data_IF_845774072587
#
_entry.id   IF_845774072587
#
_cell.length_a   1.000
_cell.length_b   1.000
_cell.length_c   1.000
_cell.angle_alpha   90.00
_cell.angle_beta   90.00
_cell.angle_gamma   90.00
#
_symmetry.space_group_name_H-M   'P 1'
#
loop_
_entity.id
_entity.type
_entity.pdbx_description
1 polymer ?
#
# COMPACT_ATOMS: atom_id res chain seq x y z
N UNK A 1 -48.88 -27.74 -47.43
CA UNK A 1 -49.19 -26.74 -47.00
C UNK A 1 -48.15 -25.50 -47.15
N UNK A 2 -48.54 -24.93 -47.86
CA UNK A 2 -46.84 -23.83 -48.33
C UNK A 2 -46.78 -22.86 -46.92
N UNK A 3 -45.32 -22.56 -46.59
CA UNK A 3 -45.25 -21.77 -45.64
C UNK A 3 -45.42 -20.11 -46.47
N UNK A 4 -46.12 -19.15 -45.53
CA UNK A 4 -46.32 -17.92 -45.87
C UNK A 4 -45.40 -17.03 -46.30
N UNK A 5 -44.47 -16.98 -47.32
CA UNK A 5 -43.35 -16.57 -47.74
C UNK A 5 -43.42 -15.24 -47.47
N UNK A 6 -44.61 -14.00 -46.75
CA UNK A 6 -44.32 -12.61 -46.38
C UNK A 6 -44.18 -13.09 -44.72
N UNK A 7 -44.22 -13.59 -44.29
CA UNK A 7 -43.71 -13.80 -42.66
C UNK A 7 -42.37 -14.42 -42.59
N UNK A 8 -41.79 -15.04 -43.97
CA UNK A 8 -40.62 -15.32 -44.02
C UNK A 8 -39.48 -14.22 -44.17
N UNK A 9 -39.96 -12.87 -44.86
CA UNK A 9 -39.48 -12.06 -45.65
C UNK A 9 -39.70 -10.83 -44.35
N UNK A 10 -40.26 -10.58 -43.52
CA UNK A 10 -40.25 -9.54 -42.19
C UNK A 10 -39.29 -10.22 -41.43
N UNK A 11 -39.35 -11.61 -41.17
CA UNK A 11 -37.90 -11.91 -39.99
C UNK A 11 -36.53 -11.09 -41.04
N UNK A 12 -36.60 -12.21 -41.63
CA UNK A 12 -35.50 -12.10 -42.54
C UNK A 12 -35.17 -10.40 -42.58
N UNK A 13 -35.90 -9.30 -42.64
CA UNK A 13 -35.59 -7.94 -42.51
C UNK A 13 -35.93 -6.88 -41.63
N UNK A 14 -35.79 -7.37 -40.26
CA UNK A 14 -35.97 -6.88 -39.30
C UNK A 14 -34.68 -7.14 -38.17
N UNK A 15 -33.70 -5.99 -38.90
CA UNK A 15 -32.49 -6.40 -38.10
C UNK A 15 -32.41 -6.24 -36.49
N UNK A 16 -33.57 -5.51 -36.26
CA UNK A 16 -33.86 -4.74 -34.64
C UNK A 16 -33.97 -6.45 -33.92
N UNK A 17 -34.59 -7.19 -34.59
CA UNK A 17 -34.86 -8.84 -34.21
C UNK A 17 -33.74 -9.43 -34.00
N UNK A 18 -32.11 -9.46 -35.03
CA UNK A 18 -31.41 -10.19 -35.28
C UNK A 18 -30.17 -9.95 -33.97
N UNK A 19 -30.36 -8.73 -33.42
CA UNK A 19 -29.46 -7.99 -32.22
C UNK A 19 -30.78 -8.42 -30.94
N UNK A 20 -31.78 -9.15 -30.74
CA UNK A 20 -32.19 -9.28 -29.53
C UNK A 20 -31.96 -10.55 -29.08
N UNK A 21 -30.96 -10.05 -28.68
CA UNK A 21 -30.17 -11.82 -28.10
C UNK A 21 -31.14 -12.42 -27.42
N UNK A 22 -31.59 -13.55 -27.72
CA UNK A 22 -32.42 -14.09 -26.74
C UNK A 22 -32.58 -14.17 -25.66
N UNK A 23 -33.44 -13.45 -24.93
CA UNK A 23 -33.59 -13.62 -23.42
C UNK A 23 -32.54 -14.22 -22.53
N UNK A 24 -31.05 -13.92 -22.54
CA UNK A 24 -30.40 -14.14 -21.93
C UNK A 24 -30.85 -14.91 -20.79
N UNK A 25 -30.79 -16.18 -20.02
CA UNK A 25 -31.13 -16.97 -18.92
C UNK A 25 -30.77 -15.56 -17.75
N UNK A 26 -31.87 -14.99 -17.39
CA UNK A 26 -31.72 -13.95 -15.72
C UNK A 26 -30.43 -14.41 -15.21
N UNK A 27 -29.34 -14.26 -14.96
CA UNK A 27 -28.35 -14.85 -14.26
C UNK A 27 -29.43 -15.11 -13.10
N UNK A 28 -29.05 -16.93 -12.60
CA UNK A 28 -29.44 -16.83 -11.26
C UNK A 28 -28.79 -16.35 -9.94
N UNK A 29 -29.44 -16.74 -8.85
CA UNK A 29 -28.74 -16.62 -7.58
C UNK A 29 -27.92 -17.56 -7.54
N UNK A 30 -26.54 -17.52 -7.07
CA UNK A 30 -25.96 -18.79 -6.67
C UNK A 30 -25.88 -18.58 -4.83
N UNK A 31 -25.79 -19.70 -4.48
CA UNK A 31 -25.13 -19.59 -3.37
C UNK A 31 -23.67 -20.76 -2.88
N UNK A 32 -22.89 -19.68 -2.31
CA UNK A 32 -21.48 -20.43 -1.83
C UNK A 32 -21.23 -20.24 -0.76
N UNK A 33 -20.46 -21.44 -0.07
CA UNK A 33 -20.19 -21.69 0.95
C UNK A 33 -18.70 -21.06 1.24
N UNK A 34 -18.11 -20.26 1.75
CA UNK A 34 -16.45 -19.82 1.63
C UNK A 34 -16.27 -19.70 3.00
N UNK A 35 -14.99 -20.21 3.61
CA UNK A 35 -14.40 -19.78 4.62
C UNK A 35 -13.68 -18.65 4.83
N UNK A 36 -13.40 -17.66 4.04
CA UNK A 36 -12.71 -16.38 4.45
C UNK A 36 -13.79 -15.18 3.11
N UNK A 37 -13.58 -14.07 3.93
CA UNK A 37 -13.57 -13.16 5.08
C UNK A 37 -13.95 -13.98 6.26
N UNK A 38 -15.32 -14.64 6.85
CA UNK A 38 -16.27 -15.11 7.86
C UNK A 38 -16.42 -16.36 7.01
N UNK A 39 -16.52 -17.49 7.85
CA UNK A 39 -16.94 -18.81 7.42
C UNK A 39 -18.26 -18.86 7.65
N UNK A 40 -19.38 -18.70 6.22
CA UNK A 40 -20.66 -18.99 6.41
C UNK A 40 -20.85 -19.13 4.49
N UNK A 41 -22.02 -18.82 4.74
CA UNK A 41 -22.91 -19.19 3.26
C UNK A 41 -22.74 -17.22 2.58
N UNK A 42 -22.68 -17.51 1.15
CA UNK A 42 -22.65 -16.10 0.64
C UNK A 42 -23.72 -16.30 -0.47
N UNK A 43 -24.17 -15.18 -0.43
CA UNK A 43 -25.24 -15.10 -1.53
C UNK A 43 -25.02 -14.40 -3.33
N UNK A 44 -24.38 -14.33 -3.83
CA UNK A 44 -24.35 -13.64 -5.40
C UNK A 44 -25.99 -13.42 -5.85
N UNK A 45 -26.45 -12.03 -5.66
CA UNK A 45 -26.96 -11.10 -6.50
C UNK A 45 -26.96 -10.94 -7.54
N UNK A 46 -27.33 -10.88 -8.52
CA UNK A 46 -26.86 -10.30 -10.32
C UNK A 46 -27.26 -8.59 -9.90
N UNK A 47 -26.04 -7.75 -10.49
CA UNK A 47 -25.84 -6.41 -10.85
C UNK A 47 -25.87 -5.78 -9.45
N UNK A 48 -26.09 -6.53 -7.90
CA UNK A 48 -25.50 -6.34 -6.61
C UNK A 48 -24.26 -6.52 -6.13
N UNK A 49 -23.58 -7.97 -6.56
CA UNK A 49 -22.69 -8.72 -6.15
C UNK A 49 -22.76 -9.44 -5.26
N UNK A 50 -21.73 -9.89 -4.34
CA UNK A 50 -21.64 -11.14 -3.36
C UNK A 50 -22.31 -10.32 -1.79
N UNK A 51 -23.43 -11.33 -1.50
CA UNK A 51 -23.71 -10.64 0.27
C UNK A 51 -23.17 -12.02 1.19
N UNK A 52 -23.07 -12.03 2.28
CA UNK A 52 -23.34 -12.82 3.70
C UNK A 52 -24.72 -12.74 3.80
N UNK A 53 -25.06 -14.03 4.02
CA UNK A 53 -26.50 -14.51 4.40
C UNK A 53 -26.57 -15.20 5.60
N UNK A 54 -25.61 -15.85 5.95
CA UNK A 54 -25.25 -16.59 6.90
C UNK A 54 -23.97 -17.14 7.46
N UNK A 55 -23.69 -16.71 8.95
CA UNK A 55 -22.33 -17.09 9.52
C UNK A 55 -22.57 -18.57 9.89
N UNK A 56 -21.49 -19.60 9.66
CA UNK A 56 -21.03 -20.65 10.33
C UNK A 56 -21.30 -20.11 11.94
N UNK A 57 -21.86 -20.92 12.88
CA UNK A 57 -21.77 -21.39 14.27
C UNK A 57 -20.85 -22.20 14.14
N UNK A 58 -19.58 -21.40 15.35
CA UNK A 58 -18.33 -21.80 15.42
C UNK A 58 -19.03 -22.64 16.53
N UNK A 59 -18.77 -23.92 16.83
CA UNK A 59 -19.10 -24.80 17.47
C UNK A 59 -18.28 -25.08 18.81
N UNK A 60 -17.05 -23.94 18.69
CA UNK A 60 -16.20 -23.55 19.92
C UNK A 60 -16.59 -23.06 21.26
N UNK A 61 -17.80 -22.14 20.82
CA UNK A 61 -17.86 -21.89 22.16
C UNK A 61 -19.19 -22.55 23.75
N UNK A 62 -18.99 -23.81 23.05
CA UNK A 62 -19.51 -24.72 23.87
C UNK A 62 -18.83 -25.86 24.38
N UNK A 63 -17.70 -25.71 23.68
CA UNK A 63 -16.19 -26.91 23.85
C UNK A 63 -15.67 -26.49 25.61
N UNK A 64 -15.83 -25.20 26.09
CA UNK A 64 -15.30 -25.15 27.17
C UNK A 64 -15.51 -25.85 28.28
N UNK A 65 -16.92 -26.60 28.22
CA UNK A 65 -17.81 -26.98 29.54
C UNK A 65 -17.28 -28.41 29.52
N UNK A 66 -16.60 -29.09 28.61
CA UNK A 66 -16.18 -30.51 28.61
C UNK A 66 -15.20 -30.84 28.85
N UNK A 67 -14.45 -30.18 29.64
CA UNK A 67 -12.76 -31.21 30.39
C UNK A 67 -13.27 -31.88 31.71
N UNK A 68 -13.30 -32.91 31.48
CA UNK A 68 -12.89 -33.93 32.69
C UNK A 68 -13.77 -35.09 32.71
N UNK A 69 -13.51 -36.47 31.71
CA UNK A 69 -12.88 -37.59 32.57
C UNK A 69 -12.51 -38.68 31.74
N UNK A 70 -11.26 -38.98 31.66
CA UNK A 70 -9.71 -39.77 31.84
C UNK A 70 -10.71 -41.29 31.91
N UNK A 71 -10.80 -41.77 29.95
CA UNK A 71 -10.68 -43.45 29.97
C UNK A 71 -11.53 -43.78 29.66
N UNK A 72 -11.68 -44.86 28.49
CA UNK A 72 -12.79 -45.22 27.94
C UNK A 72 -12.88 -45.46 26.21
N UNK A 73 -12.94 -46.75 25.57
CA UNK A 73 -12.27 -47.42 24.67
C UNK A 73 -13.13 -46.60 23.12
N UNK A 74 -12.24 -47.03 21.95
CA UNK A 74 -12.06 -47.06 20.44
C UNK A 74 -13.23 -46.36 20.32
N UNK A 75 -13.38 -44.80 19.98
CA UNK A 75 -14.68 -44.21 19.44
C UNK A 75 -15.14 -44.56 18.14
N UNK A 76 -16.42 -45.23 17.96
CA UNK A 76 -16.78 -45.19 16.60
C UNK A 76 -16.66 -44.35 15.72
N UNK A 77 -16.26 -44.07 13.92
CA UNK A 77 -16.71 -43.41 13.25
C UNK A 77 -17.28 -42.09 13.00
N UNK A 78 -16.73 -40.86 14.25
CA UNK A 78 -17.31 -39.47 13.66
C UNK A 78 -18.45 -39.14 12.30
N UNK A 79 -19.52 -39.61 12.89
CA UNK A 79 -20.58 -38.87 11.77
C UNK A 79 -20.39 -37.35 11.22
N UNK A 80 -20.75 -37.20 10.05
CA UNK A 80 -20.27 -35.53 9.66
C UNK A 80 -21.17 -34.89 10.79
N UNK A 81 -21.11 -33.53 11.61
CA UNK A 81 -21.51 -32.81 11.91
C UNK A 81 -21.74 -31.70 11.55
N UNK A 82 -23.27 -31.80 11.20
CA UNK A 82 -24.33 -31.43 10.17
C UNK A 82 -23.76 -29.71 10.62
N UNK A 83 -23.38 -28.47 9.94
CA UNK A 83 -23.08 -27.64 10.10
C UNK A 83 -24.21 -26.57 10.40
N UNK A 84 -24.11 -26.03 11.64
CA UNK A 84 -25.23 -25.40 11.96
C UNK A 84 -25.08 -23.88 11.41
N UNK A 85 -25.76 -23.24 10.32
CA UNK A 85 -25.44 -21.78 10.07
C UNK A 85 -27.09 -20.80 10.68
N UNK A 86 -26.06 -19.91 11.91
CA UNK A 86 -27.58 -18.56 11.79
C UNK A 86 -27.51 -17.28 10.65
N UNK A 87 -28.67 -17.63 10.08
CA UNK A 87 -29.31 -16.56 9.45
C UNK A 87 -29.17 -15.46 9.58
N UNK A 88 -28.67 -14.41 9.22
CA UNK A 88 -28.38 -13.02 9.26
C UNK A 88 -29.43 -12.71 8.58
N UNK A 89 -30.11 -11.51 9.92
CA UNK A 89 -31.44 -10.43 9.69
C UNK A 89 -31.00 -10.07 8.50
N UNK A 90 -29.77 -9.06 8.51
CA UNK A 90 -29.21 -8.27 7.29
C UNK A 90 -28.24 -8.57 6.73
N UNK A 91 -28.40 -9.09 5.47
CA UNK A 91 -27.55 -9.80 4.77
C UNK A 91 -26.25 -8.21 3.97
N UNK A 92 -25.11 -9.07 4.78
CA UNK A 92 -23.82 -7.92 4.52
C UNK A 92 -22.94 -7.87 3.28
N UNK A 93 -23.27 -6.79 2.73
CA UNK A 93 -22.39 -6.59 1.05
C UNK A 93 -21.13 -7.29 1.71
N UNK A 94 -20.53 -7.90 0.34
CA UNK A 94 -19.12 -7.94 0.34
C UNK A 94 -17.93 -7.20 -0.85
N UNK A 95 -17.46 -7.15 -0.59
CA UNK A 95 -16.46 -5.68 -2.13
C UNK A 95 -15.45 -7.25 -2.01
N UNK A 96 -15.19 -7.11 -3.32
CA UNK A 96 -13.38 -7.09 -4.32
C UNK A 96 -12.89 -6.08 -3.85
N UNK A 97 -11.70 -6.21 -2.73
CA UNK A 97 -10.94 -5.38 -2.83
C UNK A 97 -9.82 -5.51 -3.81
N UNK A 98 -9.45 -4.45 -4.77
CA UNK A 98 -8.32 -4.50 -6.11
C UNK A 98 -6.95 -4.70 -5.24
N UNK A 99 -6.90 -3.85 -4.13
CA UNK A 99 -5.54 -3.75 -3.42
C UNK A 99 -5.31 -5.09 -2.25
N UNK A 100 -6.22 -6.08 -2.20
CA UNK A 100 -5.68 -6.87 -1.18
C UNK A 100 -5.86 -8.51 -1.93
N UNK A 101 -6.32 -7.79 -3.01
CA UNK A 101 -7.27 -9.12 -4.08
C UNK A 101 -8.27 -10.22 -3.44
N UNK A 102 -8.79 -9.97 -2.30
CA UNK A 102 -9.55 -10.45 -1.65
C UNK A 102 -10.76 -10.11 -1.14
N UNK A 103 -12.05 -10.59 -1.05
CA UNK A 103 -13.32 -10.56 -0.39
C UNK A 103 -13.41 -9.75 0.79
N UNK A 104 -13.44 -8.52 1.20
CA UNK A 104 -13.91 -8.01 2.35
C UNK A 104 -15.22 -7.81 2.84
N UNK A 105 -15.87 -7.98 4.07
CA UNK A 105 -17.33 -7.58 4.07
C UNK A 105 -17.33 -5.77 4.29
N UNK A 106 -18.48 -5.09 4.17
CA UNK A 106 -18.75 -3.68 3.75
C UNK A 106 -18.65 -2.94 5.05
N UNK A 107 -18.14 -4.16 6.07
CA UNK A 107 -18.16 -2.65 7.56
C UNK A 107 -16.33 -2.91 7.41
N UNK A 108 -15.98 -3.44 6.73
CA UNK A 108 -14.53 -3.69 7.21
C UNK A 108 -13.96 -2.76 6.37
N UNK A 109 -14.45 -2.91 4.70
CA UNK A 109 -13.91 -1.88 3.63
C UNK A 109 -14.34 -0.51 3.96
N UNK A 110 -15.35 -0.19 4.92
CA UNK A 110 -15.81 1.37 5.20
C UNK A 110 -14.28 1.96 6.00
N UNK A 111 -14.38 0.88 6.91
CA UNK A 111 -13.15 1.36 8.33
C UNK A 111 -11.97 1.30 7.52
N UNK A 112 -11.48 0.57 6.56
CA UNK A 112 -10.14 0.89 5.63
C UNK A 112 -10.00 2.35 4.83
N UNK A 113 -11.33 2.77 4.75
CA UNK A 113 -11.30 3.73 3.77
C UNK A 113 -11.29 4.92 4.46
N UNK A 114 -10.59 6.12 4.36
CA UNK A 114 -10.40 7.22 5.01
C UNK A 114 -9.93 8.31 4.11
N UNK A 115 -10.34 9.16 3.90
CA UNK A 115 -10.43 10.71 3.61
C UNK A 115 -9.11 11.61 4.16
N UNK A 116 -8.57 12.08 3.59
CA UNK A 116 -7.56 13.16 4.14
C UNK A 116 -7.02 14.26 2.85
N UNK A 117 -6.37 15.34 3.50
CA UNK A 117 -5.49 15.93 3.10
C UNK A 117 -3.93 16.22 2.65
N UNK A 118 -3.66 15.90 1.26
CA UNK A 118 -2.30 15.73 1.24
C UNK A 118 -1.81 17.04 0.36
N UNK A 119 -1.10 17.38 0.62
CA UNK A 119 0.35 18.80 -0.34
C UNK A 119 0.30 18.11 -1.50
N UNK A 120 -0.12 18.57 -2.52
CA UNK A 120 0.52 18.19 -4.00
C UNK A 120 1.87 19.09 -3.83
N UNK A 121 2.54 18.66 -5.23
CA UNK A 121 3.71 18.73 -5.53
C UNK A 121 3.91 20.40 -5.80
N UNK A 122 2.38 21.15 -6.28
CA UNK A 122 2.71 22.74 -5.96
C UNK A 122 2.31 23.34 -4.58
N UNK A 123 2.45 22.36 -3.21
CA UNK A 123 1.75 22.87 -2.43
C UNK A 123 0.68 23.05 -1.55
N UNK A 124 -0.51 22.78 -2.67
CA UNK A 124 -1.89 23.00 -2.59
C UNK A 124 -2.19 21.89 -1.97
N UNK A 125 -3.23 22.01 -0.69
CA UNK A 125 -3.61 20.93 -0.19
C UNK A 125 -4.86 20.07 -1.20
N UNK A 126 -5.24 18.91 -1.25
CA UNK A 126 -5.87 18.24 -2.39
C UNK A 126 -6.90 17.36 -1.14
N UNK A 127 -7.88 16.83 -1.31
CA UNK A 127 -8.58 16.37 -0.57
C UNK A 127 -8.57 14.88 -1.72
N UNK A 128 -7.68 13.81 -0.75
CA UNK A 128 -7.42 11.97 -1.38
C UNK A 128 -8.40 11.15 -0.28
N UNK A 129 -8.73 9.96 -1.33
CA UNK A 129 -9.05 8.54 -0.33
C UNK A 129 -7.76 7.53 -0.17
N UNK A 130 -7.46 7.41 0.55
CA UNK A 130 -6.52 6.20 1.06
C UNK A 130 -7.79 5.33 1.52
N UNK A 131 -6.81 3.87 1.52
CA UNK A 131 -7.24 2.58 1.75
C UNK A 131 -6.05 1.95 2.68
N UNK A 132 -6.91 1.31 3.76
CA UNK A 132 -5.81 0.44 4.74
C UNK A 132 -5.03 -0.79 4.44
N UNK A 133 -4.19 -1.25 4.62
CA UNK A 133 -3.75 -2.40 4.13
C UNK A 133 -3.75 -3.47 5.26
N UNK A 134 -3.97 -4.79 5.15
CA UNK A 134 -3.37 -5.13 6.55
C UNK A 134 -2.67 -5.44 7.14
N UNK A 135 -1.43 -5.31 7.21
CA UNK A 135 -0.97 -4.49 8.18
C UNK A 135 -0.90 -3.55 9.57
N UNK A 136 -1.96 -2.69 9.33
CA UNK A 136 -2.72 -1.88 10.46
C UNK A 136 -2.15 -0.73 10.54
N UNK A 137 -0.96 0.10 9.36
CA UNK A 137 -0.39 0.94 9.82
C UNK A 137 -0.21 1.71 8.47
N UNK A 138 -0.10 0.86 7.00
CA UNK A 138 0.15 1.15 5.84
C UNK A 138 -1.23 2.19 5.00
N UNK A 139 -1.49 2.78 4.52
CA UNK A 139 -2.23 3.40 3.89
C UNK A 139 -1.83 3.41 2.47
N UNK A 140 -3.09 3.39 1.28
CA UNK A 140 -2.38 3.69 -0.12
C UNK A 140 -3.20 4.48 -0.40
N UNK A 141 -2.68 5.56 -1.36
CA UNK A 141 -3.91 6.18 -2.27
C UNK A 141 -4.60 5.20 -3.39
N UNK A 142 -6.30 5.63 -2.94
CA UNK A 142 -6.44 4.82 -3.97
C UNK A 142 -7.80 5.44 -4.83
N UNK A 143 -8.05 6.69 -4.42
CA UNK A 143 -8.71 7.75 -5.42
C UNK A 143 -7.99 9.23 -5.33
N UNK A 144 -8.18 9.90 -6.53
CA UNK A 144 -7.81 11.02 -6.76
C UNK A 144 -9.61 12.22 -5.91
N UNK A 145 -9.22 13.43 -6.22
CA UNK A 145 -10.29 14.34 -5.77
C UNK A 145 -11.84 14.64 -6.40
N UNK A 146 -11.68 13.85 -7.48
CA UNK A 146 -12.75 13.41 -8.35
C UNK A 146 -13.31 12.17 -8.37
N UNK A 147 -13.22 11.44 -7.66
CA UNK A 147 -13.28 9.53 -7.02
C UNK A 147 -12.95 8.66 -8.24
N UNK A 148 -12.31 9.17 -9.40
CA UNK A 148 -11.30 8.33 -10.11
C UNK A 148 -10.43 7.33 -9.49
N UNK A 149 -10.15 6.23 -9.51
CA UNK A 149 -9.24 5.44 -9.12
C UNK A 149 -7.99 5.67 -10.17
N UNK A 150 -7.33 5.80 -8.79
CA UNK A 150 -5.52 5.64 -8.93
C UNK A 150 -5.22 4.47 -9.42
N UNK A 151 -4.50 3.51 -10.37
CA UNK A 151 -4.24 2.85 -10.22
C UNK A 151 -2.58 3.17 -9.52
N UNK A 152 -1.72 2.02 -9.60
CA UNK A 152 -0.30 1.77 -9.04
C UNK A 152 0.20 1.79 -10.15
N UNK A 153 1.44 2.81 -10.44
CA UNK A 153 1.94 2.60 -11.80
C UNK A 153 2.71 1.23 -11.66
N UNK A 154 4.21 1.44 -12.76
CA UNK A 154 4.92 -0.22 -13.37
C UNK A 154 5.87 0.12 -11.54
N UNK A 155 6.15 1.48 -10.72
CA UNK A 155 6.58 1.40 -9.25
C UNK A 155 5.80 1.22 -8.22
N UNK A 156 4.39 0.63 -8.56
CA UNK A 156 3.33 -0.13 -7.11
C UNK A 156 2.91 1.39 -7.22
N UNK A 157 1.67 1.15 -5.63
CA UNK A 157 1.01 1.94 -5.22
C UNK A 157 2.38 2.64 -4.00
N UNK A 158 1.94 3.76 -3.81
CA UNK A 158 2.98 4.81 -2.67
C UNK A 158 2.38 4.84 -1.24
N UNK A 159 3.04 4.28 -0.58
CA UNK A 159 2.90 4.17 0.90
C UNK A 159 2.67 5.36 1.33
N UNK A 160 1.76 5.99 2.35
CA UNK A 160 1.52 6.96 3.44
C UNK A 160 1.06 5.75 4.67
N UNK A 161 1.34 6.99 5.66
CA UNK A 161 1.18 6.87 7.15
C UNK A 161 0.70 7.79 7.58
N UNK A 162 -0.16 7.98 8.47
CA UNK A 162 -1.19 8.65 9.11
C UNK A 162 0.29 9.44 10.47
N UNK A 163 0.46 10.90 10.08
CA UNK A 163 1.50 10.98 11.71
C UNK A 163 0.50 11.43 12.68
N UNK A 164 1.17 10.64 13.68
CA UNK A 164 0.73 10.75 15.01
C UNK A 164 0.02 12.16 15.86
N UNK A 165 1.20 12.81 15.56
CA UNK A 165 1.24 14.63 16.07
C UNK A 165 -0.37 15.24 15.21
N UNK A 166 0.31 15.09 13.76
CA UNK A 166 -0.47 15.93 12.95
C UNK A 166 -1.99 15.50 12.55
N UNK A 167 -2.08 14.25 12.75
CA UNK A 167 -3.28 13.30 12.31
C UNK A 167 -3.31 13.94 10.69
N UNK A 168 -2.28 13.75 10.11
CA UNK A 168 -2.11 14.76 8.84
C UNK A 168 -1.71 13.06 7.81
N UNK A 169 -1.68 12.57 6.58
CA UNK A 169 -1.11 11.92 5.99
C UNK A 169 -0.09 12.07 5.65
N UNK A 170 1.06 11.83 5.52
CA UNK A 170 2.54 11.70 5.54
C UNK A 170 3.34 10.65 4.17
N UNK A 171 4.02 10.88 3.65
CA UNK A 171 5.02 9.77 3.22
C UNK A 171 5.78 8.40 3.88
N UNK A 172 5.34 7.00 3.91
CA UNK A 172 5.88 6.13 5.15
C UNK A 172 7.68 6.11 4.79
N UNK A 173 7.68 6.91 5.63
CA UNK A 173 9.23 7.20 6.30
C UNK A 173 9.60 5.46 6.61
N UNK A 174 10.70 4.77 6.31
CA UNK A 174 11.69 3.93 6.74
C UNK A 174 11.60 3.18 7.64
N UNK A 175 11.38 4.06 9.00
CA UNK A 175 10.99 4.15 9.78
C UNK A 175 9.78 3.28 10.82
N UNK A 176 8.47 3.64 9.94
CA UNK A 176 7.44 3.59 10.22
C UNK A 176 7.00 1.89 9.31
N UNK A 177 7.81 0.88 8.71
CA UNK A 177 7.54 0.15 7.84
C UNK A 177 7.89 -0.88 9.16
N UNK A 178 6.52 -1.83 8.97
CA UNK A 178 6.84 -2.91 10.48
C UNK A 178 7.97 -3.90 9.68
N UNK A 179 8.26 -4.30 8.66
CA UNK A 179 9.40 -5.24 8.04
C UNK A 179 10.60 -4.34 8.48
N UNK A 180 10.79 -2.94 9.35
CA UNK A 180 12.28 -2.32 9.24
C UNK A 180 12.62 -2.92 10.66
N UNK A 181 13.27 -3.63 10.15
CA UNK A 181 14.64 -4.34 11.49
C UNK A 181 15.62 -2.97 11.13
N UNK A 182 15.78 -1.95 12.25
CA UNK A 182 17.06 -1.30 12.71
C UNK A 182 18.02 -2.21 12.90
N UNK A 183 18.56 -2.23 11.34
CA UNK A 183 20.29 -2.71 11.51
C UNK A 183 21.08 -2.36 13.09
N UNK A 184 21.11 -3.54 13.96
CA UNK A 184 21.88 -2.60 15.34
C UNK A 184 22.64 -1.51 15.14
N UNK A 185 22.70 -1.16 16.19
CA UNK A 185 23.35 0.81 16.74
C UNK A 185 25.48 0.06 16.81
N UNK A 186 25.68 -1.00 16.14
CA UNK A 186 26.80 -1.37 16.12
C UNK A 186 27.80 -0.21 15.72
N UNK A 187 27.26 0.89 15.50
CA UNK A 187 28.63 1.99 14.79
C UNK A 187 28.28 2.91 15.66
N UNK A 188 28.74 2.83 17.05
CA UNK A 188 29.07 4.30 17.68
C UNK A 188 29.41 5.08 17.33
N UNK A 189 29.69 6.57 16.92
CA UNK A 189 30.09 7.60 16.33
C UNK A 189 30.38 7.61 14.72
N UNK A 190 29.26 7.51 14.29
CA UNK A 190 29.78 9.20 12.92
C UNK A 190 28.50 9.57 12.46
N UNK A 191 28.16 10.70 12.30
CA UNK A 191 27.78 11.56 11.21
C UNK A 191 26.38 12.01 11.78
N UNK A 192 26.64 13.50 12.39
CA UNK A 192 25.49 14.58 12.18
C UNK A 192 24.73 14.87 11.29
N UNK A 193 24.69 14.41 9.80
CA UNK A 193 24.13 14.44 8.95
C UNK A 193 23.05 13.57 8.59
N UNK A 194 22.29 13.49 9.78
CA UNK A 194 20.99 13.05 9.97
C UNK A 194 20.09 13.60 9.00
N UNK A 195 19.77 14.51 7.60
CA UNK A 195 19.24 15.17 7.05
C UNK A 195 18.70 14.28 6.09
N UNK A 196 18.88 12.81 5.84
CA UNK A 196 18.67 11.93 4.43
C UNK A 196 17.96 10.88 5.37
N UNK A 197 16.52 11.16 6.35
CA UNK A 197 16.00 10.49 6.47
C UNK A 197 14.78 9.83 5.34
N UNK A 198 15.73 9.39 4.00
CA UNK A 198 15.17 9.62 2.92
C UNK A 198 13.57 9.08 2.70
N UNK A 199 12.82 9.70 2.45
CA UNK A 199 11.73 9.73 1.90
C UNK A 199 11.45 8.58 0.86
N UNK A 200 11.62 6.77 1.40
CA UNK A 200 11.50 5.98 0.49
C UNK A 200 10.29 6.08 -0.23
N UNK A 201 10.77 5.99 -1.41
CA UNK A 201 9.70 5.79 -2.33
C UNK A 201 9.21 4.36 -2.51
N UNK A 202 8.20 3.77 -1.55
CA UNK A 202 8.17 2.86 -0.76
C UNK A 202 6.98 2.04 -1.49
N UNK A 203 7.41 1.66 -2.95
CA UNK A 203 6.46 0.63 -3.60
C UNK A 203 5.58 -0.28 -2.73
N UNK A 204 4.23 -0.43 -2.76
CA UNK A 204 3.45 -1.99 -2.55
C UNK A 204 3.88 -2.48 -3.71
N UNK A 205 4.34 -3.69 -3.71
CA UNK A 205 3.85 -4.31 -5.04
C UNK A 205 3.49 -5.76 -4.29
N UNK A 206 2.03 -5.42 -4.92
CA UNK A 206 0.80 -6.72 -4.91
C UNK A 206 1.43 -7.88 -5.23
N UNK A 207 1.91 -8.71 -5.18
CA UNK A 207 2.56 -9.82 -5.67
C UNK A 207 3.19 -11.01 -4.74
N UNK A 208 2.81 -12.82 -4.80
CA UNK A 208 3.61 -13.70 -4.45
C UNK A 208 4.59 -13.73 -5.15
N UNK A 209 5.50 -13.65 -4.62
CA UNK A 209 6.83 -13.53 -5.41
C UNK A 209 8.08 -12.72 -5.33
N UNK A 210 7.70 -11.23 -4.71
CA UNK A 210 8.36 -10.51 -4.00
C UNK A 210 9.76 -11.04 -3.29
N UNK A 211 11.14 -11.85 -4.28
CA UNK A 211 11.91 -11.95 -3.43
C UNK A 211 12.76 -11.01 -2.79
N UNK A 212 12.16 -10.80 -1.84
CA UNK A 212 12.94 -9.36 -1.22
C UNK A 212 13.63 -10.39 0.31
N UNK A 213 12.60 -11.64 0.94
CA UNK A 213 12.65 -12.50 1.80
C UNK A 213 13.75 -13.63 1.49
N UNK A 214 14.34 -13.69 0.56
CA UNK A 214 15.82 -14.82 0.44
C UNK A 214 17.03 -14.72 1.65
N UNK A 215 17.11 -15.67 2.12
CA UNK A 215 18.30 -15.51 3.41
C UNK A 215 19.57 -15.12 2.17
N UNK A 216 19.56 -14.33 2.82
CA UNK A 216 20.66 -13.19 2.79
C UNK A 216 22.35 -14.31 2.45
N UNK A 217 22.42 -14.92 1.34
CA UNK A 217 23.80 -16.14 0.87
C UNK A 217 24.76 -14.87 1.37
N UNK A 218 25.78 -15.65 1.67
CA UNK A 218 27.16 -15.12 1.94
C UNK A 218 27.25 -14.74 0.89
N UNK A 219 28.19 -13.61 -0.14
CA UNK A 219 28.87 -13.36 -0.48
C UNK A 219 30.44 -13.39 -0.75
N UNK A 220 30.45 -14.36 -1.02
CA UNK A 220 32.16 -15.12 -1.04
C UNK A 220 32.56 -14.58 -2.47
N UNK A 221 33.18 -13.17 -2.12
CA UNK A 221 34.11 -12.75 -3.03
C UNK A 221 35.20 -13.15 -2.13
N UNK A 222 35.73 -14.00 -2.59
CA UNK A 222 37.13 -14.33 -2.12
C UNK A 222 38.28 -13.71 -2.88
N UNK A 223 39.21 -12.66 -2.70
CA UNK A 223 40.13 -11.76 -3.33
C UNK A 223 41.43 -13.24 -3.32
N UNK A 224 42.30 -14.28 -3.87
CA UNK A 224 43.05 -14.48 -3.45
C UNK A 224 43.90 -15.03 -5.08
N UNK A 225 45.40 -14.36 -5.51
CA UNK A 225 46.23 -14.54 -5.84
C UNK A 225 47.13 -15.70 -6.62
N UNK A 226 46.90 -16.91 -7.08
CA UNK A 226 48.05 -17.55 -7.47
C UNK A 226 48.74 -17.57 -9.41
N UNK A 227 49.54 -17.49 -9.81
CA UNK A 227 49.85 -17.31 -11.26
C UNK A 227 50.26 -19.09 -11.99
N UNK A 228 50.93 -18.95 -12.63
CA UNK A 228 50.29 -19.48 -13.95
C UNK A 228 50.81 -21.05 -14.60
N UNK A 229 49.91 -21.38 -15.90
CA UNK A 229 50.51 -22.86 -16.44
C UNK A 229 50.26 -22.34 -18.34
N UNK A 230 51.54 -21.93 -18.78
CA UNK A 230 51.55 -22.38 -19.95
C UNK A 230 50.70 -22.00 -21.35
N UNK A 231 51.33 -21.34 -21.92
CA UNK A 231 50.76 -20.79 -23.89
C UNK A 231 51.31 -22.13 -24.67
N UNK A 232 51.13 -21.90 -26.08
CA UNK A 232 50.64 -20.66 -26.92
C UNK A 232 49.46 -21.17 -27.71
N UNK A 233 48.75 -19.69 -28.57
CA UNK A 233 49.10 -19.70 -29.78
C UNK A 233 47.89 -19.01 -30.36
N UNK A 234 48.33 -17.88 -31.66
CA UNK A 234 47.65 -16.71 -32.15
C UNK A 234 46.96 -15.68 -31.71
N UNK A 235 47.39 -14.41 -32.35
CA UNK A 235 47.37 -13.06 -32.57
C UNK A 235 46.46 -13.52 -33.99
N UNK A 236 45.68 -12.23 -33.98
CA UNK A 236 45.92 -10.44 -34.08
C UNK A 236 44.52 -9.91 -33.68
N UNK A 237 44.81 -8.41 -34.61
CA UNK A 237 44.46 -7.48 -33.66
C UNK A 237 43.02 -6.12 -33.65
N UNK A 238 42.77 -5.61 -32.58
CA UNK A 238 42.46 -4.09 -33.35
C UNK A 238 42.05 -3.70 -32.16
N UNK A 239 42.84 -2.30 -32.07
CA UNK A 239 42.86 -1.46 -30.93
C UNK A 239 41.92 0.02 -30.97
N UNK A 240 41.04 0.19 -30.01
CA UNK A 240 40.51 1.63 -29.70
C UNK A 240 40.54 2.27 -28.78
N UNK A 241 41.42 3.53 -28.66
CA UNK A 241 41.38 4.06 -27.60
C UNK A 241 40.42 5.30 -28.03
N UNK A 242 39.15 5.59 -27.51
CA UNK A 242 38.65 6.45 -26.99
C UNK A 242 38.82 7.39 -25.39
N UNK A 243 39.62 8.63 -25.82
CA UNK A 243 38.91 9.63 -24.91
C UNK A 243 38.89 9.92 -23.83
N UNK A 244 40.03 10.26 -23.02
CA UNK A 244 40.08 11.56 -21.80
C UNK A 244 39.44 12.66 -22.48
N UNK A 245 38.79 13.04 -21.88
CA UNK A 245 38.37 14.81 -21.55
C UNK A 245 37.50 15.19 -20.97
N UNK A 246 37.58 14.93 -19.22
CA UNK A 246 36.85 15.37 -18.37
C UNK A 246 37.55 16.88 -17.86
N UNK A 247 36.93 18.13 -17.97
CA UNK A 247 37.71 19.24 -17.79
C UNK A 247 38.05 19.45 -16.07
N UNK A 248 39.14 19.16 -15.47
CA UNK A 248 39.85 19.45 -14.77
C UNK A 248 39.26 20.85 -14.05
N UNK A 249 38.30 21.12 -13.26
CA UNK A 249 38.39 21.81 -11.91
C UNK A 249 38.91 22.25 -11.37
N UNK A 250 39.57 22.94 -11.21
CA UNK A 250 40.72 23.85 -10.93
C UNK A 250 39.44 24.80 -10.18
N UNK A 251 39.21 24.67 -9.01
CA UNK A 251 38.85 25.79 -7.92
C UNK A 251 38.08 25.39 -6.85
N UNK A 252 39.56 24.69 -6.09
CA UNK A 252 39.09 24.10 -4.77
C UNK A 252 39.28 26.01 -4.18
N UNK A 253 37.81 26.38 -3.69
CA UNK A 253 38.09 27.04 -2.64
C UNK A 253 38.86 26.23 -1.49
N UNK A 254 39.40 27.17 -1.34
CA UNK A 254 39.77 26.48 0.42
C UNK A 254 38.70 26.04 1.66
N UNK A 255 38.46 24.50 1.51
CA UNK A 255 37.30 23.62 2.52
C UNK A 255 37.13 24.93 3.60
N UNK A 256 38.08 25.44 4.35
CA UNK A 256 38.17 26.19 5.62
C UNK A 256 37.44 27.49 5.77
N UNK A 257 37.53 28.16 4.11
CA UNK A 257 36.86 29.58 4.47
C UNK A 257 35.10 29.33 3.68
N UNK A 258 35.26 28.14 3.37
CA UNK A 258 33.81 27.78 2.51
C UNK A 258 32.95 27.71 4.10
N UNK A 259 33.21 26.87 5.25
CA UNK A 259 33.13 26.33 6.34
C UNK A 259 33.27 27.56 7.13
N UNK A 260 33.83 28.56 7.32
CA UNK A 260 33.77 29.85 7.99
C UNK A 260 32.72 30.87 7.64
N UNK A 261 32.50 30.58 6.37
CA UNK A 261 31.45 31.29 5.64
C UNK A 261 30.32 30.81 6.02
N UNK A 262 29.99 29.79 5.45
CA UNK A 262 28.71 28.88 6.33
C UNK A 262 28.40 29.09 8.15
N UNK A 263 29.54 29.63 8.49
CA UNK A 263 29.35 29.41 10.05
C UNK A 263 28.57 31.09 10.50
N UNK A 264 29.20 32.05 9.61
CA UNK A 264 28.85 33.15 9.70
C UNK A 264 27.24 33.69 9.27
N UNK A 265 27.12 32.77 8.46
CA UNK A 265 25.64 33.32 7.70
C UNK A 265 24.78 32.29 8.63
N UNK A 266 24.69 31.05 9.27
CA UNK A 266 24.13 30.75 10.32
C UNK A 266 24.02 31.32 11.58
N UNK A 267 25.10 32.20 12.12
CA UNK A 267 25.05 33.56 12.93
C UNK A 267 24.04 34.38 12.60
N UNK A 268 24.51 35.19 11.50
CA UNK A 268 23.26 35.76 11.28
C UNK A 268 21.88 35.97 11.17
N UNK A 269 21.63 34.96 10.43
CA UNK A 269 20.05 34.43 10.62
C UNK A 269 19.77 34.04 11.93
N UNK A 270 20.35 33.60 12.76
CA UNK A 270 20.19 33.65 14.65
C UNK A 270 19.82 35.00 14.77
N UNK A 271 20.79 35.30 15.48
CA UNK A 271 20.52 36.84 15.70
C UNK A 271 19.40 37.95 14.88
N UNK A 272 19.41 37.64 13.84
CA UNK A 272 18.25 37.99 13.13
C UNK A 272 16.86 37.80 13.48
N UNK A 273 16.50 36.44 14.25
CA UNK A 273 15.29 35.87 14.59
C UNK A 273 14.95 35.92 15.83
N UNK A 274 16.10 36.48 16.71
CA UNK A 274 16.25 37.11 18.03
C UNK A 274 15.96 38.62 18.23
N UNK A 275 16.78 39.13 17.05
CA UNK A 275 15.73 40.74 16.45
C UNK A 275 14.64 40.64 16.19
N UNK A 276 13.92 39.85 15.42
CA UNK A 276 12.55 39.91 15.48
C UNK A 276 11.84 39.37 16.45
N UNK A 277 12.35 38.30 17.28
CA UNK A 277 11.40 38.14 18.53
C UNK A 277 11.60 38.94 19.71
N UNK A 278 12.26 40.07 19.76
CA UNK A 278 12.18 41.25 20.29
C UNK A 278 11.46 42.48 20.28
N UNK A 279 11.00 42.72 18.36
CA UNK A 279 10.29 43.48 18.03
C UNK A 279 9.09 43.18 18.50
N UNK A 280 8.49 41.72 18.48
CA UNK A 280 7.25 40.74 18.77
C UNK A 280 6.96 41.44 20.17
N UNK A 281 7.82 41.16 21.24
CA UNK A 281 7.21 41.16 22.51
C UNK A 281 7.21 42.55 22.94
N UNK A 282 7.80 43.66 22.29
CA UNK A 282 7.55 45.34 22.68
C UNK A 282 6.22 45.87 22.13
N UNK A 283 5.41 45.35 21.23
CA UNK A 283 3.92 45.65 20.38
C UNK A 283 3.01 44.80 21.21
N UNK A 284 3.11 44.00 22.20
CA UNK A 284 2.03 43.72 22.75
C UNK A 284 2.19 43.65 24.41
N UNK A 285 2.48 45.33 24.37
CA UNK A 285 2.93 45.95 25.38
C UNK A 285 2.12 46.71 25.93
N UNK A 286 1.27 46.95 25.13
CA UNK A 286 0.65 48.51 25.49
C UNK A 286 -1.17 48.19 25.51
N UNK A 287 -1.17 49.00 27.03
CA UNK A 287 -2.36 48.67 27.81
C UNK A 287 -3.58 49.30 27.34
N UNK A 288 -4.54 48.58 26.58
CA UNK A 288 -6.08 49.12 26.08
C UNK A 288 -6.64 50.05 27.53
N UNK A 289 -6.70 51.34 27.40
CA UNK A 289 -7.36 51.87 28.19
C UNK A 289 -8.60 51.47 28.29
N UNK A 290 -9.22 50.85 28.95
CA UNK A 290 -11.01 50.51 29.19
C UNK A 290 -11.57 51.63 29.18
N UNK A 291 -12.48 52.61 28.13
CA UNK A 291 -13.24 53.20 27.83
C UNK A 291 -14.60 52.65 29.14
N UNK A 292 -15.45 53.47 29.76
CA UNK A 292 -16.54 52.71 30.31
C UNK A 292 -17.69 53.61 29.51
N UNK A 293 -18.90 53.00 29.71
CA UNK A 293 -20.22 53.29 29.32
C UNK A 293 -21.00 52.53 30.30
#
# INVERSE_FOLDING_TARGET
MTPNLFLATQKVFSPHKWFKASKSERPTRRTEEWTSPVPGQYEYIPGRGWYLIATLKDAATDASRLNATEGGPVLPAKSPQSKEYVVLEQHIKVHYSRFLRRNILDHEYKLRKKQGMIKNENGKLVERSFFKLDDGITWVQCYDAEGNFVAGGEKGYQRWVIDSQTQQFRHMLKRDNPDYIRSRNNSPERDGDSHSQDSMSSVFRTGPGSTRDGLSVPSTRANSIRFPTSNPTSRPPSQRPSRQNSPRRNNSIPLEEAKAALRRMAREQEEADVARSRRNSRERGRPTARVGN
#
